data_IF_278813289502
#
_entry.id   IF_278813289502
#
_cell.length_a   1.000
_cell.length_b   1.000
_cell.length_c   1.000
_cell.angle_alpha   90.00
_cell.angle_beta   90.00
_cell.angle_gamma   90.00
#
_symmetry.space_group_name_H-M   'P 1'
#
loop_
_entity.id
_entity.type
_entity.pdbx_description
1 polymer ?
#
# COMPACT_ATOMS: atom_id res chain seq x y z
N UNK A 1 11.40 3.94 0.61
CA UNK A 1 10.56 3.12 1.50
C UNK A 1 9.65 1.85 0.49
N UNK A 2 9.59 0.83 1.29
CA UNK A 2 8.33 -0.14 0.30
C UNK A 2 6.68 0.33 0.67
N UNK A 3 6.83 0.23 -0.69
CA UNK A 3 4.88 0.42 -0.41
C UNK A 3 4.53 -0.54 -1.43
N UNK A 4 3.31 -1.28 -0.45
CA UNK A 4 2.29 -2.34 -1.42
C UNK A 4 1.35 -1.60 -2.27
N UNK A 5 1.67 -2.04 -3.57
CA UNK A 5 0.73 -1.27 -4.37
C UNK A 5 0.20 -1.67 -5.73
N UNK A 6 -0.70 -1.96 -6.12
CA UNK A 6 -1.58 -2.45 -7.77
C UNK A 6 -0.46 -1.94 -8.84
N UNK A 7 -0.39 -2.97 -9.43
CA UNK A 7 0.64 -3.13 -11.01
C UNK A 7 -0.64 -3.51 -11.85
N UNK A 8 -0.96 -2.80 -12.66
CA UNK A 8 -1.47 -3.23 -13.82
C UNK A 8 -1.22 -4.05 -14.89
N UNK A 9 -2.12 -5.38 -15.61
CA UNK A 9 -1.38 -6.29 -16.37
C UNK A 9 -2.29 -6.74 -17.10
N UNK A 10 -3.70 -6.36 -16.95
CA UNK A 10 -4.53 -6.50 -17.75
C UNK A 10 -4.66 -5.65 -19.40
N UNK A 11 -5.49 -6.26 -20.35
CA UNK A 11 -5.31 -5.47 -21.83
C UNK A 11 -6.19 -4.22 -22.00
N UNK A 12 -6.51 -3.36 -22.93
CA UNK A 12 -7.34 -2.69 -22.93
C UNK A 12 -8.86 -2.72 -22.51
N UNK A 13 -9.52 -1.94 -22.54
CA UNK A 13 -10.61 -2.51 -21.37
C UNK A 13 -11.29 -3.92 -20.91
N UNK A 14 -9.67 -4.35 -20.27
CA UNK A 14 -9.96 -5.79 -19.34
C UNK A 14 -9.05 -5.22 -18.09
N UNK A 15 -9.22 -4.63 -17.03
CA UNK A 15 -8.55 -4.53 -16.22
C UNK A 15 -8.08 -5.54 -14.96
N UNK A 16 -7.18 -5.90 -15.73
CA UNK A 16 -6.52 -6.93 -14.29
C UNK A 16 -5.10 -6.29 -13.80
N UNK A 17 -5.39 -6.46 -12.38
CA UNK A 17 -4.27 -6.03 -11.68
C UNK A 17 -3.33 -7.22 -10.57
N UNK A 18 -1.96 -6.64 -10.28
CA UNK A 18 -1.12 -7.55 -9.31
C UNK A 18 -0.86 -6.57 -8.17
N UNK A 19 -1.07 -7.34 -6.70
CA UNK A 19 -0.68 -6.93 -5.46
C UNK A 19 0.92 -7.15 -5.44
N UNK A 20 1.65 -5.78 -5.61
CA UNK A 20 2.82 -5.97 -5.49
C UNK A 20 3.91 -5.15 -4.22
N UNK A 21 4.96 -5.90 -3.67
CA UNK A 21 5.66 -4.97 -3.11
C UNK A 21 7.02 -4.31 -3.66
N UNK A 22 7.17 -2.99 -3.88
CA UNK A 22 8.40 -2.25 -4.62
C UNK A 22 8.46 -0.72 -3.33
N UNK A 23 9.86 -0.21 -4.18
CA UNK A 23 10.46 0.75 -3.31
C UNK A 23 9.15 1.78 -4.40
N UNK A 24 8.84 3.23 -3.17
CA UNK A 24 7.66 4.11 -3.47
C UNK A 24 8.54 4.97 -4.45
N UNK A 25 10.01 4.75 -4.90
CA UNK A 25 10.38 5.33 -6.07
C UNK A 25 10.29 4.49 -7.64
N UNK A 26 10.54 3.39 -7.11
CA UNK A 26 10.11 2.91 -9.06
C UNK A 26 8.42 2.84 -9.35
N UNK A 27 8.67 3.21 -10.38
CA UNK A 27 7.51 2.41 -11.49
C UNK A 27 6.77 1.11 -11.01
N UNK A 28 5.71 0.79 -11.03
CA UNK A 28 5.14 -0.58 -11.17
C UNK A 28 5.58 -1.37 -12.51
N UNK A 29 6.43 -1.38 -13.22
CA UNK A 29 7.37 -1.96 -13.96
C UNK A 29 7.00 -3.41 -13.78
N UNK A 30 6.46 -4.28 -15.12
CA UNK A 30 7.09 -5.77 -15.16
C UNK A 30 8.70 -5.96 -14.79
N UNK A 31 8.82 -7.16 -13.96
CA UNK A 31 10.16 -6.99 -13.32
C UNK A 31 11.04 -6.02 -12.40
N UNK A 32 9.92 -5.14 -11.62
CA UNK A 32 10.48 -4.01 -10.84
C UNK A 32 10.24 -4.62 -9.39
N UNK A 33 9.47 -5.04 -9.14
CA UNK A 33 8.81 -5.46 -7.50
C UNK A 33 9.80 -6.05 -6.63
N UNK A 34 9.40 -6.45 -6.16
CA UNK A 34 10.41 -7.11 -4.38
C UNK A 34 9.52 -8.11 -4.61
N UNK A 35 8.65 -8.26 -4.53
CA UNK A 35 7.63 -9.30 -4.06
C UNK A 35 6.44 -9.65 -4.59
N UNK A 36 5.59 -10.85 -5.35
CA UNK A 36 4.03 -11.19 -5.63
C UNK A 36 3.33 -11.08 -4.27
N UNK A 37 2.33 -10.08 -4.03
CA UNK A 37 1.65 -10.96 -2.62
C UNK A 37 0.43 -11.35 -3.18
N UNK A 38 -0.27 -11.09 -4.62
CA UNK A 38 -1.37 -11.45 -5.13
C UNK A 38 -1.83 -11.42 -6.18
N UNK A 39 -3.07 -11.45 -6.86
CA UNK A 39 -3.97 -11.17 -7.55
C UNK A 39 -5.05 -9.72 -7.35
N UNK A 40 -5.73 -9.18 -8.22
CA UNK A 40 -7.08 -8.51 -8.22
C UNK A 40 -7.16 -8.32 -9.59
N UNK A 41 -8.76 -8.70 -9.92
CA UNK A 41 -9.32 -8.08 -11.00
C UNK A 41 -10.84 -7.66 -10.70
N UNK A 42 -11.24 -6.38 -10.64
CA UNK A 42 -12.22 -5.59 -10.71
C UNK A 42 -13.34 -6.23 -11.21
N UNK A 43 -13.10 -6.70 -12.56
CA UNK A 43 -14.79 -6.86 -12.99
C UNK A 43 -15.42 -8.63 -12.83
N UNK A 44 -14.04 -9.38 -12.52
CA UNK A 44 -14.74 -10.15 -11.41
C UNK A 44 -14.90 -10.47 -10.06
N UNK A 45 -14.89 -9.07 -9.41
CA UNK A 45 -14.52 -8.84 -8.03
C UNK A 45 -13.53 -10.40 -7.22
N UNK A 46 -12.52 -10.81 -8.23
CA UNK A 46 -11.81 -11.65 -7.62
C UNK A 46 -10.65 -11.32 -6.96
N UNK A 47 -10.17 -11.76 -5.84
CA UNK A 47 -8.85 -10.85 -5.22
C UNK A 47 -8.12 -12.36 -4.62
N UNK A 48 -7.15 -12.59 -4.83
CA UNK A 48 -6.13 -13.75 -3.98
C UNK A 48 -5.17 -13.35 -3.94
N UNK A 49 -5.13 -13.60 -2.70
CA UNK A 49 -3.60 -12.78 -1.40
C UNK A 49 -2.75 -13.53 -0.62
N UNK A 50 -2.05 -13.59 -0.56
CA UNK A 50 -1.19 -14.45 0.75
C UNK A 50 -1.11 -13.40 1.50
N UNK A 51 -2.01 -14.03 2.84
CA UNK A 51 -2.47 -12.66 3.87
C UNK A 51 -1.45 -12.81 4.73
N UNK A 52 -0.44 -14.04 4.71
CA UNK A 52 0.97 -14.03 5.71
C UNK A 52 1.77 -13.04 5.24
N UNK A 53 2.29 -13.06 3.79
CA UNK A 53 2.83 -12.09 3.09
C UNK A 53 2.77 -10.61 3.71
N UNK A 54 1.21 -10.25 3.32
CA UNK A 54 0.77 -9.09 3.84
C UNK A 54 1.32 -8.90 5.07
N UNK A 55 0.67 -9.44 5.77
CA UNK A 55 0.52 -9.67 7.24
C UNK A 55 2.58 -9.06 7.51
N UNK A 56 3.06 -10.04 6.91
CA UNK A 56 4.99 -9.97 7.43
C UNK A 56 5.36 -8.39 6.89
N UNK A 57 4.75 -7.89 5.44
CA UNK A 57 5.39 -7.05 5.21
C UNK A 57 4.96 -5.62 5.70
N UNK A 58 3.61 -5.72 6.19
CA UNK A 58 2.56 -4.69 7.21
C UNK A 58 4.08 -4.46 8.43
N UNK A 59 4.40 -5.76 9.17
CA UNK A 59 5.77 -5.65 10.49
C UNK A 59 6.48 -5.14 10.32
N UNK A 60 7.00 -5.06 8.94
CA UNK A 60 8.41 -4.79 8.08
C UNK A 60 8.11 -3.34 7.77
N UNK A 61 6.91 -2.82 8.08
CA UNK A 61 6.73 -1.05 7.54
C UNK A 61 6.78 -0.93 6.43
N UNK A 62 6.03 -1.13 5.70
CA UNK A 62 5.71 -1.40 4.19
C UNK A 62 4.70 -0.98 3.93
N UNK A 63 4.00 0.26 3.61
CA UNK A 63 2.59 1.37 3.73
C UNK A 63 1.93 1.13 2.49
N UNK A 64 0.62 0.34 2.43
CA UNK A 64 -0.23 0.06 1.42
C UNK A 64 -0.41 1.43 1.02
N UNK A 65 -0.81 1.37 -0.33
CA UNK A 65 -1.14 2.63 -1.39
C UNK A 65 -2.84 2.60 -0.82
N UNK A 66 -3.90 3.48 -0.89
CA UNK A 66 -4.80 3.95 -0.39
C UNK A 66 -6.05 2.91 -0.66
N UNK A 67 -6.16 2.65 -2.23
CA UNK A 67 -6.91 1.60 -2.80
C UNK A 67 -6.20 -0.21 -2.36
N UNK A 68 -5.45 -0.01 -1.92
CA UNK A 68 -4.24 -1.82 -1.79
C UNK A 68 -5.37 -1.90 -0.30
N UNK A 69 -4.89 -0.60 0.37
CA UNK A 69 -5.57 -0.37 1.81
C UNK A 69 -7.08 -1.25 1.64
N UNK A 70 -7.93 -0.24 1.03
CA UNK A 70 -9.03 -0.86 0.85
C UNK A 70 -9.84 -1.83 0.45
N UNK A 71 -9.08 -2.58 -0.48
CA UNK A 71 -8.73 -3.87 -0.65
C UNK A 71 -8.37 -5.07 0.25
N UNK A 72 -7.52 -5.05 1.26
CA UNK A 72 -7.03 -5.47 2.82
C UNK A 72 -8.13 -5.78 3.46
N UNK A 73 -8.67 -4.34 3.87
CA UNK A 73 -9.82 -4.19 4.49
C UNK A 73 -11.03 -4.98 4.01
N UNK A 74 -11.60 -4.73 3.36
CA UNK A 74 -12.47 -5.45 2.16
C UNK A 74 -12.17 -7.03 2.11
N UNK A 75 -11.14 -7.24 2.68
CA UNK A 75 -10.91 -8.70 2.88
C UNK A 75 -10.42 -9.53 4.21
N UNK A 76 -10.99 -8.41 5.18
CA UNK A 76 -10.54 -8.20 6.89
C UNK A 76 -8.98 -8.55 6.85
N UNK A 77 -8.07 -8.48 6.28
CA UNK A 77 -6.33 -8.82 6.59
C UNK A 77 -6.04 -7.50 7.35
N UNK A 78 -6.68 -6.31 7.54
CA UNK A 78 -6.61 -5.26 8.24
C UNK A 78 -7.62 -4.88 8.47
N UNK A 79 -7.98 -4.46 10.17
CA UNK A 79 -9.53 -4.66 10.88
C UNK A 79 -9.41 -2.74 10.75
N UNK A 80 -9.24 -2.02 10.26
CA UNK A 80 -8.99 -0.58 10.29
C UNK A 80 -10.75 -0.24 9.30
N UNK A 81 -10.72 1.61 9.61
CA UNK A 81 -11.56 1.79 8.10
C UNK A 81 -10.61 1.82 6.82
N UNK A 82 -12.46 2.22 6.02
CA UNK A 82 -11.89 2.22 4.72
C UNK A 82 -11.54 3.86 4.21
N UNK A 83 -10.33 4.03 3.74
CA UNK A 83 -10.27 5.10 3.37
C UNK A 83 -10.76 5.65 1.89
N UNK A 84 -11.37 7.23 1.83
CA UNK A 84 -12.36 7.33 0.76
C UNK A 84 -10.86 7.97 0.09
N UNK A 85 -10.75 7.86 -1.65
CA UNK A 85 -10.23 7.59 -2.68
C UNK A 85 -10.37 8.61 -3.53
N UNK A 86 -12.12 8.58 -3.72
CA UNK A 86 -12.15 9.68 -4.56
C UNK A 86 -11.77 11.09 -3.94
N UNK A 87 -10.49 11.92 -5.45
CA UNK A 87 -9.92 13.02 -4.98
C UNK A 87 -10.89 13.93 -4.90
N UNK A 88 -11.32 14.84 -3.31
CA UNK A 88 -11.35 16.43 -4.05
C UNK A 88 -10.15 17.16 -4.12
N UNK A 89 -10.06 17.76 -4.93
CA UNK A 89 -8.79 18.46 -5.01
C UNK A 89 -7.99 19.84 -3.69
N UNK A 90 -7.22 18.77 -2.96
CA UNK A 90 -6.72 19.34 -2.35
C UNK A 90 -4.96 19.75 -2.76
N UNK A 91 -5.02 21.06 -2.36
CA UNK A 91 -3.53 21.75 -2.71
C UNK A 91 -2.46 21.54 -1.89
N UNK A 92 -1.50 21.75 -1.90
CA UNK A 92 0.08 21.28 -0.63
C UNK A 92 -1.00 22.25 0.19
N UNK A 93 -0.39 21.23 1.18
CA UNK A 93 -0.09 21.99 2.78
C UNK A 93 0.97 20.82 3.24
N UNK A 94 2.15 21.01 3.08
CA UNK A 94 3.34 21.10 3.75
C UNK A 94 3.08 21.77 4.89
N UNK A 95 2.87 21.83 6.49
CA UNK A 95 3.24 22.25 7.62
C UNK A 95 2.53 21.16 8.86
N UNK A 96 3.24 20.30 9.42
CA UNK A 96 3.38 19.95 10.61
C UNK A 96 4.41 19.24 11.04
N UNK A 97 5.77 19.33 11.37
CA UNK A 97 6.11 19.84 12.89
C UNK A 97 6.33 18.61 13.81
N UNK A 98 7.19 17.82 12.97
CA UNK A 98 7.78 16.24 14.03
C UNK A 98 9.09 16.76 15.69
N UNK A 99 7.70 16.91 16.25
CA UNK A 99 8.44 17.19 17.93
C UNK A 99 7.18 16.39 18.65
N UNK A 100 7.93 15.57 19.77
CA UNK A 100 9.47 15.58 20.28
C UNK A 100 8.52 14.43 20.87
N UNK A 101 9.41 13.94 21.95
CA UNK A 101 9.58 13.15 23.10
C UNK A 101 10.25 12.26 22.94
N UNK A 102 11.28 11.50 23.61
CA UNK A 102 12.66 11.74 24.08
C UNK A 102 13.52 10.75 24.61
N UNK A 103 14.77 10.68 25.83
CA UNK A 103 14.83 11.63 27.18
C UNK A 103 16.63 11.42 27.05
N UNK A 104 16.80 11.74 28.32
CA UNK A 104 17.44 11.40 29.53
C UNK A 104 19.25 11.27 29.39
N UNK A 105 20.32 11.86 29.82
CA UNK A 105 21.47 13.00 29.99
C UNK A 105 22.29 12.65 30.64
N UNK A 106 23.36 12.97 30.44
CA UNK A 106 24.62 13.06 31.44
C UNK A 106 25.43 15.27 30.82
N UNK A 107 25.83 15.85 32.15
CA UNK A 107 26.12 15.51 33.39
C UNK A 107 27.54 15.12 33.48
N UNK A 108 28.04 15.55 33.16
CA UNK A 108 29.41 16.53 34.26
C UNK A 108 30.39 17.54 33.64
#
# INVERSE_FOLDING_TARGET
MLVIRLQRVGRKNDPSFRVVVNDKRRSAKAGSAVEFLGSYNPRQKTADIKEERVKYWLSVGAKPSDTAHNLFVSKKIISSEKIDVSKKSKKEEKTSANAGVEEKPAAV
#
